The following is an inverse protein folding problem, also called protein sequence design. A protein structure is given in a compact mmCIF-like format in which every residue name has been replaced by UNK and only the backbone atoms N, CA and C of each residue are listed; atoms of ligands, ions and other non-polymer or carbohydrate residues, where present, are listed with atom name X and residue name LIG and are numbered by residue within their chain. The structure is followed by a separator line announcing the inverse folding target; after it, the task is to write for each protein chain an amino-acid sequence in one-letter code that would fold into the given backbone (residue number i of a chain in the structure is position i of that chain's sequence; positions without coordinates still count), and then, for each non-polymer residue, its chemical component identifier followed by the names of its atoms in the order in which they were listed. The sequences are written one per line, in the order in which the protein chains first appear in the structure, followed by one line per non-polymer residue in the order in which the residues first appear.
data_IF_663641567349
#
_entry.id   IF_663641567349
#
_cell.length_a   1.000
_cell.length_b   1.000
_cell.length_c   1.000
_cell.angle_alpha   90.00
_cell.angle_beta   90.00
_cell.angle_gamma   90.00
#
_symmetry.space_group_name_H-M   'P 1'
#
loop_
_entity.id
_entity.type
_entity.pdbx_description
1 polymer ?
#
# COMPACT_ATOMS: atom_id res chain seq x y z
N UNK A 1 10.37 -11.28 -13.15
CA UNK A 1 10.01 -9.88 -13.83
C UNK A 1 9.55 -9.43 -12.24
N UNK A 2 10.65 -8.14 -12.00
CA UNK A 2 10.62 -7.45 -10.89
C UNK A 2 9.62 -6.32 -11.40
N UNK A 3 8.52 -6.05 -10.72
CA UNK A 3 7.79 -4.68 -10.77
C UNK A 3 7.86 -3.70 -9.61
N UNK A 4 7.35 -2.46 -9.69
CA UNK A 4 7.44 -1.47 -8.88
C UNK A 4 6.03 -0.98 -8.58
N UNK A 5 5.58 -0.50 -7.26
CA UNK A 5 4.48 0.30 -7.44
C UNK A 5 4.94 1.91 -7.23
N UNK A 6 4.79 2.84 -7.75
CA UNK A 6 5.23 3.71 -7.87
C UNK A 6 4.34 4.91 -7.18
N UNK A 7 4.77 5.32 -6.04
CA UNK A 7 3.13 6.14 -5.50
C UNK A 7 3.82 7.21 -5.37
N UNK A 8 3.24 8.13 -6.20
CA UNK A 8 3.15 9.87 -6.16
C UNK A 8 2.00 10.36 -5.26
N UNK A 9 2.58 10.89 -3.88
CA UNK A 9 1.76 11.80 -3.23
C UNK A 9 2.43 13.54 -3.37
N UNK A 10 0.33 13.90 -4.01
CA UNK A 10 0.84 15.08 -4.01
C UNK A 10 -0.31 16.14 -3.66
N UNK A 11 0.28 17.78 -3.38
CA UNK A 11 -1.27 18.31 -3.33
C UNK A 11 -1.70 19.11 -4.35
N UNK A 12 -3.05 19.31 -3.97
CA UNK A 12 -3.79 20.09 -5.33
C UNK A 12 -4.94 20.96 -4.59
N UNK A 13 -5.68 22.09 -5.23
CA UNK A 13 -7.01 21.78 -4.83
C UNK A 13 -7.95 21.56 -5.62
N UNK A 14 -8.85 21.09 -5.01
CA UNK A 14 -10.02 20.24 -5.52
C UNK A 14 -10.53 20.36 -6.65
N UNK A 15 -10.67 21.85 -7.47
CA UNK A 15 -10.35 22.16 -8.69
C UNK A 15 -9.53 22.32 -9.90
N UNK A 16 -8.09 21.64 -9.36
CA UNK A 16 -6.89 21.45 -10.13
C UNK A 16 -6.87 20.06 -10.35
N UNK A 17 -7.54 19.03 -10.08
CA UNK A 17 -7.43 17.56 -9.94
C UNK A 17 -7.26 17.26 -10.99
N UNK A 18 -8.17 17.40 -12.03
CA UNK A 18 -8.07 17.01 -13.74
C UNK A 18 -6.82 17.17 -14.51
N UNK A 19 -6.45 18.25 -14.12
CA UNK A 19 -4.64 18.97 -14.67
C UNK A 19 -3.74 18.13 -14.23
N UNK A 20 -3.93 17.77 -12.53
CA UNK A 20 -2.55 17.17 -12.06
C UNK A 20 -2.66 15.88 -12.36
N UNK A 21 -3.65 15.47 -12.60
CA UNK A 21 -3.83 14.13 -13.11
C UNK A 21 -3.59 13.88 -14.64
N UNK A 22 -3.29 15.01 -15.51
CA UNK A 22 -2.86 14.64 -16.73
C UNK A 22 -1.41 15.12 -16.98
N UNK A 23 -0.83 16.28 -16.03
CA UNK A 23 0.67 16.15 -15.95
C UNK A 23 1.32 15.22 -15.56
N UNK A 24 0.68 14.15 -14.21
CA UNK A 24 1.39 13.31 -13.61
C UNK A 24 1.58 11.56 -15.01
N UNK A 25 -0.15 11.49 -15.47
CA UNK A 25 0.42 10.54 -16.45
C UNK A 25 1.02 10.73 -17.81
N UNK A 26 1.01 11.54 -18.30
CA UNK A 26 1.75 12.15 -19.27
C UNK A 26 3.35 12.44 -19.11
N UNK A 27 3.82 12.28 -17.66
CA UNK A 27 5.18 12.59 -17.13
C UNK A 27 5.43 11.09 -16.94
N UNK A 28 4.83 9.96 -16.84
CA UNK A 28 5.02 8.53 -16.38
C UNK A 28 4.94 7.79 -17.64
N UNK A 29 4.10 8.24 -18.30
CA UNK A 29 4.28 7.55 -19.78
C UNK A 29 5.19 7.98 -20.44
N UNK A 30 5.95 8.86 -20.33
CA UNK A 30 7.31 9.54 -20.93
C UNK A 30 8.42 8.88 -19.82
N UNK A 31 8.35 8.87 -19.31
CA UNK A 31 9.46 7.69 -17.97
C UNK A 31 10.02 6.91 -19.22
N UNK A 32 10.25 5.91 -20.19
CA UNK A 32 10.69 4.77 -21.20
C UNK A 32 9.97 3.48 -20.15
N UNK A 33 9.83 3.33 -18.84
CA UNK A 33 9.36 2.51 -18.21
C UNK A 33 8.18 1.63 -18.57
N UNK A 34 8.13 0.19 -18.66
CA UNK A 34 6.79 -0.44 -19.29
C UNK A 34 5.71 -0.22 -17.76
N UNK A 35 4.96 0.55 -18.23
CA UNK A 35 3.81 0.80 -17.54
C UNK A 35 2.87 -0.12 -17.85
N UNK A 36 2.43 -1.10 -16.40
CA UNK A 36 1.55 -2.29 -16.47
C UNK A 36 0.33 -1.88 -16.30
N UNK A 37 -0.21 -0.89 -14.96
CA UNK A 37 -1.24 -0.03 -14.66
C UNK A 37 -1.24 1.13 -14.22
N UNK A 38 -1.91 1.96 -13.82
CA UNK A 38 -1.87 3.27 -13.63
C UNK A 38 -3.27 3.53 -12.73
N UNK A 39 -3.17 4.21 -11.90
CA UNK A 39 -4.07 4.63 -11.16
C UNK A 39 -5.74 5.43 -11.83
N UNK A 40 -6.84 5.20 -12.07
CA UNK A 40 -7.84 6.10 -12.47
C UNK A 40 -7.94 7.24 -12.49
N UNK A 41 -7.57 7.95 -11.21
CA UNK A 41 -7.91 9.41 -11.08
C UNK A 41 -7.10 9.51 -10.10
N UNK A 42 -6.64 10.91 -9.55
CA UNK A 42 -6.45 10.99 -7.87
C UNK A 42 -7.11 10.43 -6.54
N UNK A 43 -6.51 10.15 -5.98
CA UNK A 43 -7.41 9.27 -4.59
C UNK A 43 -6.43 10.57 -3.57
N UNK A 44 -7.97 10.81 -2.90
CA UNK A 44 -7.77 11.34 -1.26
C UNK A 44 -6.64 10.79 -0.17
N UNK A 45 -6.12 10.88 0.48
CA UNK A 45 -5.29 10.60 1.05
C UNK A 45 -5.15 11.08 2.66
N UNK A 46 -5.32 10.67 3.91
CA UNK A 46 -5.00 11.21 5.26
C UNK A 46 -4.08 10.66 5.98
N UNK A 47 -2.97 11.90 5.32
CA UNK A 47 -1.89 11.54 6.24
C UNK A 47 -1.38 13.05 6.56
N UNK A 48 -1.60 13.60 7.49
CA UNK A 48 -1.13 14.59 8.16
C UNK A 48 0.52 15.41 8.03
N UNK A 49 1.20 14.45 8.14
CA UNK A 49 2.59 14.36 8.24
C UNK A 49 2.82 14.92 6.63
N UNK A 50 2.82 14.19 5.93
CA UNK A 50 2.93 14.30 4.19
C UNK A 50 2.14 15.44 4.12
N UNK A 51 0.89 15.94 3.99
CA UNK A 51 -0.10 16.97 3.90
C UNK A 51 0.85 18.41 4.85
N UNK A 52 0.91 17.90 5.77
CA UNK A 52 1.88 19.36 5.62
C UNK A 52 3.40 19.99 5.44
N UNK A 53 4.12 18.64 5.21
CA UNK A 53 5.51 18.81 4.56
C UNK A 53 4.59 19.52 3.24
N UNK A 54 3.97 19.14 2.55
CA UNK A 54 4.44 19.43 1.16
C UNK A 54 3.07 20.71 1.20
N UNK A 55 2.30 21.43 1.87
CA UNK A 55 1.78 22.35 2.50
C UNK A 55 2.80 23.39 2.36
N UNK A 56 3.75 23.18 3.07
CA UNK A 56 4.99 24.04 3.27
C UNK A 56 5.68 24.60 2.15
N UNK A 57 6.07 23.44 1.31
CA UNK A 57 6.73 23.15 0.41
C UNK A 57 6.35 24.34 -0.67
N UNK A 58 4.75 24.24 -0.70
CA UNK A 58 3.76 25.16 -1.65
C UNK A 58 3.93 26.57 -1.01
N UNK A 59 3.85 26.56 0.32
CA UNK A 59 4.11 28.18 0.97
C UNK A 59 5.75 28.77 0.33
N UNK A 60 6.53 27.92 0.73
CA UNK A 60 8.11 28.36 0.64
C UNK A 60 8.29 28.88 -1.51
N UNK A 61 7.17 28.11 -2.20
CA UNK A 61 6.76 28.14 -3.74
C UNK A 61 6.30 29.44 -4.14
N UNK A 62 5.08 30.32 -3.15
CA UNK A 62 4.84 30.95 -3.25
C UNK A 62 3.34 30.42 -4.12
N UNK A 63 2.73 29.19 -3.98
CA UNK A 63 1.41 28.71 -4.62
C UNK A 63 0.53 29.68 -3.63
N UNK A 64 -0.59 29.65 -4.56
CA UNK A 64 -1.74 30.32 -3.90
C UNK A 64 -2.77 29.27 -2.85
N UNK A 65 -2.78 30.02 -1.58
CA UNK A 65 -3.62 29.44 -0.67
C UNK A 65 -2.94 28.05 -0.45
N UNK A 66 -1.85 27.58 0.11
CA UNK A 66 -1.33 26.19 0.34
C UNK A 66 -1.97 25.78 1.59
N UNK A 67 -2.38 25.89 2.45
CA UNK A 67 -3.08 25.90 3.57
C UNK A 67 -4.59 25.02 3.27
N UNK A 68 -5.14 25.53 2.28
CA UNK A 68 -6.39 25.02 1.68
C UNK A 68 -6.47 23.91 0.64
N UNK A 69 -5.01 23.20 0.31
CA UNK A 69 -4.28 22.18 -0.49
C UNK A 69 -4.75 20.87 0.23
N UNK A 70 -5.38 20.01 -0.37
CA UNK A 70 -5.64 18.62 0.31
C UNK A 70 -4.71 17.45 -0.83
N UNK A 71 -4.29 16.71 0.47
CA UNK A 71 -3.15 15.52 -0.21
C UNK A 71 -3.96 14.30 -1.13
N UNK A 72 -3.24 14.08 -1.92
CA UNK A 72 -4.11 13.14 -3.09
C UNK A 72 -2.66 12.44 -3.38
N UNK A 73 -3.25 10.78 -3.54
CA UNK A 73 -2.19 10.02 -4.07
C UNK A 73 -2.71 9.34 -5.68
N UNK A 74 -1.69 9.42 -6.42
CA UNK A 74 -1.49 7.94 -7.56
C UNK A 74 -0.62 7.44 -7.27
N UNK A 75 -0.81 6.00 -7.82
CA UNK A 75 0.01 4.60 -7.61
C UNK A 75 0.27 4.69 -9.89
N UNK A 76 1.27 3.76 -9.94
CA UNK A 76 2.09 3.86 -11.29
C UNK A 76 2.72 1.66 -10.66
N UNK A 77 1.86 0.78 -11.42
CA UNK A 77 2.41 -0.34 -11.54
C UNK A 77 3.64 -0.12 -12.74
N UNK A 78 4.86 -0.28 -12.41
CA UNK A 78 5.77 -0.14 -13.58
C UNK A 78 6.55 -1.32 -13.50
N UNK A 79 7.57 -2.09 -14.53
CA UNK A 79 8.56 -2.96 -15.01
C UNK A 79 9.19 -1.91 -15.17
N UNK A 80 10.96 -1.81 -14.54
CA UNK A 80 12.02 -0.71 -14.97
C UNK A 80 12.79 -1.40 -16.34
N UNK A 81 12.42 -2.87 -16.00
CA UNK A 81 12.87 -3.79 -17.51
C UNK A 81 14.51 -3.63 -17.87
N UNK A 82 15.39 -3.50 -16.97
CA UNK A 82 16.47 -3.54 -16.81
C UNK A 82 17.02 -2.01 -17.35
N UNK A 83 16.38 -0.68 -16.78
CA UNK A 83 16.53 0.50 -17.24
C UNK A 83 16.96 1.03 -15.50
N UNK A 84 17.81 1.73 -15.62
CA UNK A 84 18.07 2.90 -14.35
C UNK A 84 17.03 3.49 -13.81
N UNK A 85 16.66 3.15 -12.46
CA UNK A 85 15.36 3.23 -11.72
C UNK A 85 15.84 4.74 -11.43
N UNK A 86 16.86 4.96 -10.91
CA UNK A 86 17.55 6.33 -10.34
C UNK A 86 17.81 7.39 -11.06
N UNK A 87 17.65 7.15 -12.82
CA UNK A 87 17.17 8.01 -13.66
C UNK A 87 16.04 8.43 -14.12
N UNK A 88 14.90 7.13 -14.20
CA UNK A 88 13.67 7.46 -14.61
C UNK A 88 12.41 7.71 -13.28
N UNK A 89 13.26 7.31 -12.29
CA UNK A 89 12.16 7.53 -11.05
C UNK A 89 11.51 9.11 -10.78
N UNK A 90 12.90 10.46 -11.04
CA UNK A 90 12.27 11.33 -11.07
C UNK A 90 11.09 11.86 -12.00
N UNK A 91 10.74 11.12 -13.31
CA UNK A 91 9.74 11.53 -13.76
C UNK A 91 8.12 11.37 -13.39
N UNK A 92 8.45 10.20 -12.49
CA UNK A 92 7.32 10.93 -11.33
C UNK A 92 7.16 11.41 -10.54
N UNK A 93 7.34 12.22 -10.22
CA UNK A 93 7.14 13.19 -9.61
C UNK A 93 6.47 14.15 -10.74
N UNK A 94 5.63 15.08 -10.07
CA UNK A 94 4.42 16.25 -10.80
C UNK A 94 5.28 17.01 -11.67
N UNK A 95 6.25 17.36 -11.37
CA UNK A 95 7.30 18.25 -11.68
C UNK A 95 8.90 18.46 -11.74
N UNK A 96 9.37 19.46 -12.28
CA UNK A 96 10.87 19.27 -12.61
C UNK A 96 11.48 19.91 -11.33
N UNK A 97 12.09 18.97 -10.67
CA UNK A 97 13.13 19.65 -9.63
C UNK A 97 13.83 21.40 -9.96
N UNK A 98 13.68 21.73 -10.92
CA UNK A 98 14.68 23.08 -11.58
C UNK A 98 13.62 24.01 -11.49
N UNK A 99 12.32 23.48 -11.58
CA UNK A 99 11.07 24.38 -11.76
C UNK A 99 10.16 24.83 -10.64
N UNK A 100 10.01 26.10 -10.22
CA UNK A 100 8.95 25.96 -8.81
C UNK A 100 7.32 25.45 -9.24
N UNK A 101 7.51 24.54 -8.44
CA UNK A 101 6.67 22.88 -8.11
C UNK A 101 5.33 23.83 -8.35
N UNK A 102 4.12 23.10 -8.88
CA UNK A 102 2.70 23.98 -9.02
C UNK A 102 1.91 23.01 -8.46
N UNK A 103 3.26 21.43 -8.19
CA UNK A 103 1.93 20.28 -7.81
C UNK A 103 3.12 19.44 -6.96
N UNK A 104 3.16 20.42 -5.54
CA UNK A 104 4.24 19.80 -5.07
C UNK A 104 4.13 18.75 -4.65
N UNK A 105 5.13 17.85 -4.36
CA UNK A 105 4.70 16.02 -4.34
C UNK A 105 5.91 15.44 -3.62
N UNK A 106 5.88 14.10 -2.85
CA UNK A 106 6.80 13.06 -2.87
C UNK A 106 6.48 11.94 -3.22
N UNK A 107 7.70 11.25 -3.60
CA UNK A 107 7.13 9.52 -3.55
C UNK A 107 7.48 8.49 -2.85
N UNK A 108 6.79 7.25 -2.77
CA UNK A 108 7.10 6.33 -2.28
C UNK A 108 6.61 5.07 -2.80
N UNK A 109 5.85 4.28 -1.86
CA UNK A 109 5.37 3.12 -3.01
C UNK A 109 6.08 1.69 -2.38
N UNK A 110 6.34 0.65 -3.23
CA UNK A 110 6.52 -0.35 -2.94
C UNK A 110 7.56 -1.40 -3.92
N UNK A 111 8.83 -1.70 -3.97
CA UNK A 111 9.78 -2.09 -4.58
C UNK A 111 9.70 -3.71 -4.69
N UNK A 112 10.29 -4.74 -5.46
CA UNK A 112 10.70 -6.20 -5.35
C UNK A 112 9.38 -6.57 -5.74
N UNK A 113 8.47 -6.01 -6.22
CA UNK A 113 6.83 -7.30 -6.47
C UNK A 113 7.34 -8.20 -7.43
N UNK A 114 7.32 -9.13 -6.97
CA UNK A 114 6.63 -10.34 -7.83
C UNK A 114 5.48 -10.21 -8.79
N UNK A 115 5.30 -10.27 -10.03
CA UNK A 115 4.14 -10.25 -10.69
C UNK A 115 3.80 -11.78 -11.39
N UNK A 116 2.37 -12.11 -11.32
CA UNK A 116 1.81 -13.27 -11.34
C UNK A 116 0.64 -13.36 -11.91
N UNK A 117 -0.54 -12.64 -11.96
CA UNK A 117 -1.30 -12.69 -12.78
C UNK A 117 -1.55 -11.43 -13.64
N UNK A 118 -2.32 -11.51 -14.98
CA UNK A 118 -2.27 -10.25 -15.75
C UNK A 118 -3.52 -9.11 -15.42
N UNK A 119 -2.89 -8.36 -15.71
CA UNK A 119 -3.92 -6.85 -15.42
C UNK A 119 -5.34 -6.70 -16.21
N UNK A 120 -5.97 -6.81 -15.59
CA UNK A 120 -7.74 -7.23 -15.96
C UNK A 120 -8.26 -5.61 -16.53
N UNK A 121 -9.50 -5.25 -16.92
CA UNK A 121 -10.16 -4.21 -17.16
C UNK A 121 -10.91 -3.57 -15.83
N UNK A 122 -10.73 -4.30 -14.87
CA UNK A 122 -11.43 -3.89 -14.14
C UNK A 122 -10.42 -3.19 -12.46
N UNK A 123 -10.97 -2.20 -11.65
CA UNK A 123 -9.98 -1.32 -10.84
C UNK A 123 -9.05 -2.00 -10.07
N UNK A 124 -8.39 -2.15 -9.62
CA UNK A 124 -6.89 -2.61 -8.93
C UNK A 124 -7.19 -2.14 -7.46
N UNK A 125 -7.13 -2.35 -6.71
CA UNK A 125 -6.31 -2.27 -5.37
C UNK A 125 -5.04 -3.25 -4.42
N UNK A 126 -4.20 -2.25 -3.59
CA UNK A 126 -3.61 -2.88 -2.65
C UNK A 126 -4.12 -3.31 -1.91
N UNK A 127 -4.04 -4.37 -1.49
CA UNK A 127 -4.34 -5.29 -0.15
C UNK A 127 -3.40 -4.94 0.64
N UNK A 128 -3.49 -4.80 1.81
CA UNK A 128 -2.49 -4.83 3.18
C UNK A 128 -2.84 -6.14 3.89
N UNK A 129 -2.18 -7.21 3.82
CA UNK A 129 -2.63 -8.26 5.03
C UNK A 129 -1.85 -8.42 6.49
N UNK A 130 -2.28 -8.20 7.44
CA UNK A 130 -1.84 -8.57 8.66
C UNK A 130 -2.36 -10.07 9.62
N UNK A 131 -0.77 -10.84 9.47
CA UNK A 131 -1.33 -11.44 10.58
C UNK A 131 -0.58 -11.39 11.65
N UNK A 132 -1.83 -11.90 12.82
CA UNK A 132 -0.93 -11.86 14.24
C UNK A 132 -0.82 -13.50 14.66
N UNK A 133 0.47 -13.43 15.21
CA UNK A 133 0.95 -14.55 15.81
C UNK A 133 2.23 -14.05 16.76
N UNK A 134 2.54 -15.26 17.67
CA UNK A 134 3.50 -15.72 18.12
C UNK A 134 4.82 -15.89 17.49
N UNK A 135 6.22 -15.26 18.02
CA UNK A 135 7.08 -15.35 16.89
C UNK A 135 7.04 -16.58 16.55
N UNK A 136 7.53 -17.80 17.08
CA UNK A 136 7.54 -19.44 17.02
C UNK A 136 6.34 -19.97 16.03
N UNK A 137 5.22 -18.80 15.29
CA UNK A 137 4.44 -18.54 14.36
C UNK A 137 4.87 -18.35 13.00
N UNK A 138 6.07 -17.51 12.90
CA UNK A 138 6.30 -17.42 11.60
C UNK A 138 6.56 -17.91 10.67
N UNK A 139 7.01 -19.12 10.43
CA UNK A 139 6.63 -20.35 9.11
C UNK A 139 5.20 -20.71 8.72
N UNK A 140 4.19 -20.57 9.76
CA UNK A 140 3.07 -20.40 9.81
C UNK A 140 2.38 -19.47 8.73
N UNK A 141 2.61 -18.22 8.83
CA UNK A 141 2.49 -16.68 8.72
C UNK A 141 2.59 -16.77 7.14
N UNK A 142 3.99 -17.25 6.87
CA UNK A 142 4.52 -17.45 5.20
C UNK A 142 3.88 -18.42 4.57
N UNK A 143 3.55 -19.54 4.75
CA UNK A 143 2.32 -20.34 4.33
C UNK A 143 0.69 -19.97 4.25
N UNK A 144 0.23 -18.83 5.29
CA UNK A 144 -1.06 -18.32 4.81
C UNK A 144 -1.12 -17.81 4.10
N UNK A 145 -0.01 -16.65 4.01
CA UNK A 145 0.09 -15.85 2.79
C UNK A 145 0.18 -16.32 1.53
N UNK A 146 1.33 -17.15 1.48
CA UNK A 146 0.98 -17.60 0.17
C UNK A 146 -0.01 -18.74 -0.40
N UNK A 147 -0.93 -19.81 0.64
CA UNK A 147 -2.25 -19.73 0.60
C UNK A 147 -3.18 -18.98 0.27
N UNK A 148 -3.52 -18.10 0.81
CA UNK A 148 -4.16 -16.33 0.18
C UNK A 148 -3.54 -16.49 -1.31
N UNK A 149 -2.96 -15.86 -1.58
CA UNK A 149 -2.05 -15.59 -2.57
C UNK A 149 -2.41 -16.35 -3.93
N UNK A 150 -2.46 -18.00 -3.48
CA UNK A 150 -3.24 -19.33 -4.09
C UNK A 150 -4.91 -19.48 -4.44
N UNK A 151 -5.57 -18.51 -3.51
CA UNK A 151 -7.00 -18.80 -3.28
C UNK A 151 -7.52 -17.25 -4.49
N UNK A 152 -6.46 -16.49 -4.40
CA UNK A 152 -6.90 -15.16 -5.02
C UNK A 152 -6.25 -14.51 -6.00
N UNK A 153 -6.75 -13.88 -7.08
CA UNK A 153 -6.74 -13.42 -8.37
C UNK A 153 -5.27 -12.07 -7.92
N UNK A 154 -4.52 -11.95 -8.57
CA UNK A 154 -3.20 -11.43 -7.67
C UNK A 154 -1.86 -10.82 -8.82
N UNK A 155 -2.08 -9.48 -9.38
CA UNK A 155 -1.51 -8.94 -10.44
C UNK A 155 0.07 -9.03 -9.85
N UNK A 156 0.16 -8.62 -8.63
CA UNK A 156 1.74 -8.22 -7.85
C UNK A 156 1.55 -8.34 -6.55
N UNK A 157 2.62 -8.65 -6.16
CA UNK A 157 2.84 -9.28 -4.47
C UNK A 157 4.00 -9.19 -4.18
N UNK A 158 4.38 -8.59 -2.86
CA UNK A 158 5.53 -8.31 -2.35
C UNK A 158 6.36 -9.75 -1.68
N UNK A 159 6.69 -10.77 -1.95
CA UNK A 159 7.66 -11.67 -1.40
C UNK A 159 7.92 -12.10 -0.04
N UNK A 160 8.51 -10.48 0.40
CA UNK A 160 8.86 -10.84 1.74
C UNK A 160 7.27 -10.06 2.42
N UNK A 161 7.23 -10.44 4.06
CA UNK A 161 6.56 -9.87 4.72
C UNK A 161 7.76 -9.40 5.87
N UNK A 162 7.17 -8.15 6.21
CA UNK A 162 7.66 -7.15 6.89
C UNK A 162 7.01 -7.28 8.44
N UNK A 163 7.52 -7.06 9.38
CA UNK A 163 7.27 -7.01 10.92
C UNK A 163 7.04 -5.67 11.20
N UNK A 164 4.96 -5.34 11.70
CA UNK A 164 4.74 -4.53 11.68
C UNK A 164 5.05 -3.81 13.12
N UNK A 165 5.86 -2.78 13.05
CA UNK A 165 6.13 -2.62 14.33
C UNK A 165 5.44 -0.68 14.71
N UNK A 166 5.64 -0.45 15.87
CA UNK A 166 4.85 0.70 15.98
C UNK A 166 3.41 1.28 16.35
N UNK A 167 3.24 2.18 16.27
CA UNK A 167 1.70 2.45 16.52
C UNK A 167 0.93 3.23 15.46
N UNK A 168 1.50 3.47 13.98
CA UNK A 168 1.14 3.54 12.71
C UNK A 168 0.02 2.74 12.23
N UNK A 169 0.26 1.19 12.65
CA UNK A 169 -0.51 0.14 12.38
C UNK A 169 -1.69 -0.25 13.35
N UNK A 170 -2.21 0.64 14.09
CA UNK A 170 -2.88 0.32 15.29
C UNK A 170 -4.02 0.03 14.23
N UNK A 171 -4.45 0.60 13.71
CA UNK A 171 -5.88 0.33 12.66
C UNK A 171 -5.47 -1.13 12.36
N UNK A 172 -4.68 -1.41 11.94
CA UNK A 172 -4.94 -2.67 11.44
C UNK A 172 -4.80 -3.65 12.74
N UNK A 173 -4.00 -3.44 13.91
CA UNK A 173 -3.02 -5.01 14.37
C UNK A 173 -4.14 -4.93 15.72
N UNK A 174 -4.95 -3.35 16.15
CA UNK A 174 -5.39 -3.39 16.84
C UNK A 174 -6.77 -3.87 17.35
N UNK A 175 -7.66 -4.70 16.52
CA UNK A 175 -8.67 -5.06 16.47
C UNK A 175 -8.61 -6.53 16.51
N UNK A 176 -7.01 -7.05 15.65
CA UNK A 176 -6.72 -8.48 16.15
C UNK A 176 -6.19 -8.73 17.29
N UNK A 177 -5.71 -7.98 18.03
CA UNK A 177 -5.21 -7.99 19.89
C UNK A 177 -6.67 -8.24 20.39
N UNK A 178 -7.77 -7.26 20.40
CA UNK A 178 -8.80 -7.57 20.71
C UNK A 178 -9.25 -8.89 20.96
N UNK A 179 -9.69 -9.58 19.13
CA UNK A 179 -10.32 -10.50 18.83
C UNK A 179 -9.45 -11.78 19.50
N UNK A 180 -7.93 -12.13 19.21
CA UNK A 180 -7.08 -12.88 20.20
C UNK A 180 -7.42 -12.67 21.91
N UNK A 181 -7.48 -11.86 22.14
CA UNK A 181 -8.11 -12.04 23.88
C UNK A 181 -8.67 -12.55 23.60
N UNK A 182 -10.37 -12.07 22.93
CA UNK A 182 -11.64 -12.95 22.85
C UNK A 182 -11.16 -14.08 22.73
N UNK A 183 -10.35 -14.77 21.99
CA UNK A 183 -10.28 -16.56 21.69
C UNK A 183 -9.76 -16.97 23.17
N UNK A 184 -9.12 -15.91 23.44
CA UNK A 184 -7.91 -16.54 24.77
C UNK A 184 -9.16 -16.79 26.24
N UNK A 185 -10.25 -15.75 26.23
CA UNK A 185 -11.34 -15.83 26.94
C UNK A 185 -12.56 -16.74 27.08
N UNK A 186 -12.51 -16.94 26.28
CA UNK A 186 -13.49 -18.47 25.38
C UNK A 186 -12.98 -20.10 26.06
N UNK A 187 -11.54 -19.63 25.59
CA UNK A 187 -10.60 -20.72 25.76
C UNK A 187 -10.74 -21.99 24.42
N UNK A 188 -10.69 -20.98 23.17
CA UNK A 188 -10.24 -21.29 21.60
C UNK A 188 -8.85 -20.87 21.61
N UNK A 189 -8.05 -19.87 22.61
CA UNK A 189 -6.67 -19.46 22.32
C UNK A 189 -6.02 -19.88 22.54
N UNK A 190 -4.36 -19.29 22.10
CA UNK A 190 -3.07 -20.37 22.80
C UNK A 190 -2.84 -19.69 24.27
N UNK A 191 -3.60 -18.88 24.56
CA UNK A 191 -3.70 -18.17 25.60
C UNK A 191 -2.33 -17.09 26.24
N UNK A 192 -1.91 -16.79 24.86
CA UNK A 192 -0.68 -15.90 24.99
C UNK A 192 -1.20 -14.35 25.00
N UNK A 193 -0.57 -14.06 26.11
CA UNK A 193 -0.66 -11.87 26.36
C UNK A 193 -0.85 -11.37 24.70
N UNK A 194 -2.10 -11.24 24.19
CA UNK A 194 -2.24 -10.68 22.86
C UNK A 194 -1.35 -9.37 22.51
N UNK A 195 -1.25 -8.47 23.33
CA UNK A 195 -0.21 -7.15 22.70
C UNK A 195 1.01 -7.98 23.09
N UNK A 196 1.74 -9.00 23.37
CA UNK A 196 3.22 -9.91 23.16
C UNK A 196 3.04 -10.39 21.77
N UNK A 197 2.75 -10.37 21.34
CA UNK A 197 2.43 -11.37 19.82
C UNK A 197 3.05 -10.05 18.81
N UNK A 198 3.54 -10.66 18.07
CA UNK A 198 4.11 -10.07 16.93
C UNK A 198 3.21 -9.94 15.78
N UNK A 199 2.82 -9.02 14.80
CA UNK A 199 2.32 -8.48 13.30
C UNK A 199 2.84 -8.85 12.15
N UNK A 200 2.98 -9.64 11.38
CA UNK A 200 3.72 -9.24 10.07
C UNK A 200 2.47 -9.18 9.07
N UNK A 201 2.79 -7.92 8.31
CA UNK A 201 2.17 -7.57 6.86
C UNK A 201 2.77 -8.65 5.87
N UNK A 202 1.61 -8.67 4.96
CA UNK A 202 1.75 -9.16 3.32
C UNK A 202 1.00 -7.93 2.34
N UNK A 203 1.74 -8.07 1.49
CA UNK A 203 1.26 -6.56 0.16
C UNK A 203 0.79 -7.29 -1.26
N UNK A 204 -0.33 -7.01 -1.79
CA UNK A 204 -0.81 -7.77 -2.70
C UNK A 204 -1.50 -6.79 -3.85
N UNK A 205 -1.46 -6.84 -4.91
CA UNK A 205 -2.71 -5.88 -5.65
C UNK A 205 -3.14 -7.09 -6.54
N UNK A 206 -4.74 -6.80 -6.13
CA UNK A 206 -5.72 -7.41 -6.95
C UNK A 206 -6.66 -6.66 -7.67
N UNK A 207 -7.56 -7.28 -8.54
CA UNK A 207 -9.25 -6.39 -8.33
C UNK A 207 -10.48 -7.08 -7.82
N UNK A 208 -9.99 -8.41 -6.94
CA UNK A 208 -10.61 -8.83 -6.18
C UNK A 208 -11.49 -7.86 -5.06
N UNK A 209 -13.09 -8.14 -4.82
CA UNK A 209 -13.23 -6.99 -3.64
C UNK A 209 -12.27 -7.60 -2.38
N UNK A 210 -13.21 -6.47 -1.85
CA UNK A 210 -11.86 -6.94 -0.51
C UNK A 210 -12.73 -7.94 0.78
N UNK A 211 -13.96 -8.04 0.25
CA UNK A 211 -14.83 -8.98 0.89
C UNK A 211 -14.52 -10.63 0.75
N UNK A 212 -14.25 -10.29 -0.33
CA UNK A 212 -13.68 -11.77 -1.22
C UNK A 212 -12.37 -12.25 -0.88
N UNK A 213 -11.43 -11.51 -0.78
CA UNK A 213 -10.05 -11.55 0.20
C UNK A 213 -10.07 -11.94 1.47
N UNK A 214 -11.21 -11.39 2.69
CA UNK A 214 -11.50 -11.58 3.98
C UNK A 214 -11.91 -12.79 3.57
N UNK A 215 -12.96 -13.31 2.86
CA UNK A 215 -13.59 -14.73 2.72
C UNK A 215 -12.73 -15.62 2.53
N UNK A 216 -11.50 -15.29 1.83
CA UNK A 216 -10.40 -16.54 1.61
C UNK A 216 -9.13 -16.50 2.57
N UNK A 217 -9.04 -15.71 3.62
CA UNK A 217 -8.43 -15.13 4.54
C UNK A 217 -7.86 -16.58 4.96
N UNK A 218 -6.89 -17.22 5.33
CA UNK A 218 -6.80 -18.56 5.89
C UNK A 218 -5.98 -18.25 7.30
N UNK A 219 -6.61 -19.19 8.68
CA UNK A 219 -6.20 -18.80 9.86
C UNK A 219 -5.92 -20.24 10.52
N UNK A 220 -5.41 -20.14 11.36
CA UNK A 220 -5.12 -21.33 12.38
C UNK A 220 -5.48 -20.94 14.05
N UNK A 221 -6.64 -21.63 13.86
CA UNK A 221 -6.77 -21.39 15.33
C UNK A 221 -7.20 -23.25 15.93
N UNK A 222 -5.99 -23.22 16.91
CA UNK A 222 -5.53 -24.43 17.32
C UNK A 222 -5.22 -24.38 18.77
N UNK A 223 -5.32 -25.75 19.32
CA UNK A 223 -4.62 -25.62 21.12
C UNK A 223 -3.06 -25.45 20.75
N UNK A 224 -3.19 -24.14 21.45
CA UNK A 224 -1.22 -24.00 21.22
C UNK A 224 -0.87 -23.25 20.28
N UNK A 225 -1.01 -22.88 19.45
CA UNK A 225 -1.14 -21.90 18.26
C UNK A 225 -2.34 -21.14 17.73
N UNK A 226 -2.32 -19.89 17.99
CA UNK A 226 -3.33 -19.19 17.19
C UNK A 226 -2.58 -17.99 16.30
N UNK A 227 -2.78 -18.29 14.76
CA UNK A 227 -2.56 -16.98 13.95
C UNK A 227 -3.84 -16.40 13.25
N UNK A 228 -4.61 -15.28 13.73
CA UNK A 228 -5.17 -14.99 12.82
C UNK A 228 -5.04 -13.43 11.90
N UNK A 229 -5.90 -13.78 10.73
CA UNK A 229 -5.56 -12.58 9.96
C UNK A 229 -6.57 -11.31 9.90
N UNK A 230 -6.12 -9.95 9.19
CA UNK A 230 -7.16 -9.23 8.85
C UNK A 230 -6.23 -8.73 7.98
N UNK A 231 -7.64 -8.16 6.27
CA UNK A 231 -6.82 -7.46 5.22
C UNK A 231 -7.51 -5.94 5.85
N UNK A 232 -7.09 -5.30 4.83
CA UNK A 232 -7.22 -3.33 4.31
C UNK A 232 -7.17 -3.00 2.97
N UNK A 233 -8.02 -2.61 2.26
CA UNK A 233 -7.49 -2.49 0.83
C UNK A 233 -7.63 -1.10 0.27
N UNK A 234 -6.77 -0.55 -0.15
CA UNK A 234 -6.94 1.15 -0.90
C UNK A 234 -7.03 1.08 -2.09
N UNK A 235 -7.59 1.82 -2.68
CA UNK A 235 -8.02 2.18 -4.28
C UNK A 235 -6.32 2.10 -4.51
N UNK A 236 -6.13 1.20 -6.12
CA UNK A 236 -4.77 1.69 -7.01
C UNK A 236 -5.38 2.55 -7.70
#
# INVERSE_FOLDING_TARGET
MVAEIVTTHFIAHSDDLGEAYGVWRDRVVRSGAEVLALSPAPHPVDDEFILWDLRTEAAYGNLRDPESMALYELNALVDFAGLDRDERIETFFMDDPFVTPRFPSTLGGLTDLALRDSVGPDPLRLVTVAYLGTEAAIPHVHSLFDALLARSHVVAYQPELALLEGTEHASLVGPLWVRDATLNLIGTGDRVFSPGKEAWAGWFLTADPLEDVEARLPEIIEPGTVVIGRAVAEAF
#
